data_IF_092192426281
#
_entry.id   IF_092192426281
#
_cell.length_a   1.000
_cell.length_b   1.000
_cell.length_c   1.000
_cell.angle_alpha   90.00
_cell.angle_beta   90.00
_cell.angle_gamma   90.00
#
_symmetry.space_group_name_H-M   'P 1'
#
loop_
_entity.id
_entity.type
_entity.pdbx_description
1 polymer ?
#
# COMPACT_ATOMS: atom_id res chain seq x y z
N UNK A 1 8.61 -14.90 -15.28
CA UNK A 1 9.79 -15.24 -14.20
C UNK A 1 9.04 -15.80 -12.96
N UNK A 2 8.14 -14.93 -12.43
CA UNK A 2 7.51 -15.34 -11.21
C UNK A 2 7.11 -16.99 -11.03
N UNK A 3 6.27 -17.47 -11.89
CA UNK A 3 5.58 -18.73 -11.48
C UNK A 3 6.76 -19.58 -11.53
N UNK A 4 8.15 -19.47 -12.41
CA UNK A 4 9.24 -20.70 -12.71
C UNK A 4 10.07 -20.45 -11.23
N UNK A 5 9.91 -19.40 -9.99
CA UNK A 5 10.81 -19.13 -9.71
C UNK A 5 10.03 -19.59 -8.26
N UNK A 6 8.55 -19.65 -8.35
CA UNK A 6 7.45 -20.52 -7.41
C UNK A 6 7.42 -22.20 -7.48
N UNK A 7 7.71 -22.35 -8.55
CA UNK A 7 7.35 -24.01 -9.50
C UNK A 7 8.91 -24.48 -8.82
N UNK A 8 9.89 -23.93 -8.50
CA UNK A 8 11.70 -23.87 -8.04
C UNK A 8 11.83 -24.29 -6.62
N UNK A 9 10.81 -23.58 -5.95
CA UNK A 9 10.81 -23.48 -4.35
C UNK A 9 11.64 -24.79 -3.80
N UNK A 10 12.82 -24.40 -2.81
CA UNK A 10 13.39 -25.55 -2.15
C UNK A 10 12.55 -25.44 -0.85
N UNK A 11 12.55 -25.99 -0.36
CA UNK A 11 11.31 -25.94 0.88
C UNK A 11 12.61 -26.68 1.95
N UNK A 12 11.92 -26.43 3.60
CA UNK A 12 13.18 -26.90 4.12
C UNK A 12 12.21 -27.70 5.62
N UNK A 13 12.06 -28.62 5.94
CA UNK A 13 11.78 -29.44 7.11
C UNK A 13 11.56 -28.22 8.58
N UNK A 14 10.41 -28.24 9.12
CA UNK A 14 10.06 -27.72 10.33
C UNK A 14 10.69 -28.26 11.20
N UNK A 15 10.84 -27.90 12.25
CA UNK A 15 10.74 -28.30 13.69
C UNK A 15 9.20 -29.50 14.35
N UNK A 16 9.19 -30.29 14.57
CA UNK A 16 8.04 -30.75 15.64
C UNK A 16 7.38 -30.00 16.52
N UNK A 17 5.94 -29.27 16.17
CA UNK A 17 4.96 -28.54 16.61
C UNK A 17 5.36 -27.15 17.35
N UNK A 18 6.49 -26.63 16.32
CA UNK A 18 7.00 -25.80 16.09
C UNK A 18 6.13 -24.13 16.19
N UNK A 19 4.93 -24.57 15.37
CA UNK A 19 4.06 -23.50 15.02
C UNK A 19 5.19 -22.34 14.22
N UNK A 20 4.64 -21.20 14.88
CA UNK A 20 5.40 -20.19 14.39
C UNK A 20 6.45 -19.28 15.44
N UNK A 21 7.34 -20.66 16.22
CA UNK A 21 7.43 -19.63 17.40
C UNK A 21 9.17 -19.61 17.34
N UNK A 22 9.30 -19.88 16.09
CA UNK A 22 10.83 -20.10 15.16
C UNK A 22 11.04 -19.23 13.97
N UNK A 23 9.82 -18.72 13.49
CA UNK A 23 9.77 -17.72 12.37
C UNK A 23 8.65 -18.33 11.58
N UNK A 24 8.68 -17.86 10.29
CA UNK A 24 8.09 -18.49 9.21
C UNK A 24 7.90 -20.12 9.42
N UNK A 25 6.57 -21.12 9.71
CA UNK A 25 6.59 -21.81 9.55
C UNK A 25 6.45 -22.48 8.10
N UNK A 26 7.66 -23.39 7.68
CA UNK A 26 7.52 -24.00 6.33
C UNK A 26 6.66 -24.71 5.58
N UNK A 27 5.74 -25.81 6.61
CA UNK A 27 4.10 -26.34 5.75
C UNK A 27 3.06 -25.17 5.91
N UNK A 28 3.22 -24.33 6.44
CA UNK A 28 2.50 -22.78 6.33
C UNK A 28 3.31 -22.06 4.63
N UNK A 29 4.03 -22.02 4.61
CA UNK A 29 4.85 -21.60 3.75
C UNK A 29 4.55 -22.48 1.97
N UNK A 30 4.65 -23.40 2.41
CA UNK A 30 4.07 -24.64 0.93
C UNK A 30 2.27 -24.12 0.95
N UNK A 31 1.60 -23.49 1.85
CA UNK A 31 0.12 -23.41 1.45
C UNK A 31 0.12 -21.81 0.51
N UNK A 32 0.69 -20.97 1.35
CA UNK A 32 1.37 -19.66 0.36
C UNK A 32 1.77 -19.68 -0.95
N UNK A 33 2.91 -20.41 -1.18
CA UNK A 33 3.01 -20.75 -2.63
C UNK A 33 2.05 -21.17 -3.11
N UNK A 34 1.44 -22.44 -2.79
CA UNK A 34 0.32 -23.01 -3.40
C UNK A 34 -0.44 -22.23 -4.34
N UNK A 35 -0.99 -20.99 -3.06
CA UNK A 35 -1.95 -20.73 -3.43
C UNK A 35 -1.68 -19.46 -3.97
N UNK A 36 -0.71 -18.93 -4.03
CA UNK A 36 0.09 -17.78 -4.98
C UNK A 36 0.50 -18.31 -6.50
N UNK A 37 0.85 -19.25 -6.72
CA UNK A 37 1.10 -20.06 -7.66
C UNK A 37 -0.20 -20.53 -8.45
N UNK A 38 -1.61 -21.05 -8.16
CA UNK A 38 -2.62 -22.15 -8.49
C UNK A 38 -3.94 -20.76 -8.27
N UNK A 39 -4.02 -19.99 -8.06
CA UNK A 39 -5.07 -19.43 -6.98
C UNK A 39 -5.42 -18.20 -6.99
N UNK A 40 -3.93 -16.69 -7.25
CA UNK A 40 -4.10 -15.61 -6.77
C UNK A 40 -3.92 -15.22 -8.43
N UNK A 41 -5.02 -14.42 -8.76
CA UNK A 41 -5.71 -13.69 -9.85
C UNK A 41 -5.01 -12.46 -9.75
N UNK A 42 -3.28 -12.14 -10.13
CA UNK A 42 -2.53 -11.15 -10.29
C UNK A 42 -3.71 -9.95 -11.27
N UNK A 43 -3.94 -10.37 -12.20
CA UNK A 43 -4.60 -9.58 -13.26
C UNK A 43 -5.92 -8.30 -12.33
N UNK A 44 -6.72 -9.34 -11.32
CA UNK A 44 -7.72 -8.77 -10.79
C UNK A 44 -7.27 -8.19 -9.63
N UNK A 45 -6.21 -8.23 -9.01
CA UNK A 45 -5.17 -7.34 -8.19
C UNK A 45 -4.94 -6.11 -8.91
N UNK A 46 -4.67 -6.09 -9.92
CA UNK A 46 -3.95 -5.00 -10.74
C UNK A 46 -5.10 -3.90 -11.01
N UNK A 47 -5.98 -4.62 -11.32
CA UNK A 47 -7.61 -4.21 -11.80
C UNK A 47 -8.22 -3.06 -10.31
N UNK A 48 -8.04 -4.25 -9.01
CA UNK A 48 -8.51 -3.17 -7.70
C UNK A 48 -7.58 -2.01 -7.07
N UNK A 49 -6.17 -2.55 -7.54
CA UNK A 49 -4.90 -1.15 -7.21
C UNK A 49 -5.40 -0.42 -8.16
N UNK A 50 -5.80 -0.28 -9.76
CA UNK A 50 -6.27 0.80 -10.52
C UNK A 50 -7.29 1.76 -10.31
N UNK A 51 -8.18 1.31 -9.75
CA UNK A 51 -9.49 1.73 -9.34
C UNK A 51 -9.46 3.13 -8.56
N UNK A 52 -8.24 3.51 -8.40
CA UNK A 52 -8.29 4.46 -7.63
C UNK A 52 -7.10 6.11 -8.51
N UNK A 53 -7.04 7.02 -8.69
CA UNK A 53 -6.21 7.74 -9.36
C UNK A 53 -4.72 7.51 -9.24
N UNK A 54 -4.06 7.32 -9.56
CA UNK A 54 -2.35 7.06 -9.20
C UNK A 54 -1.28 8.40 -10.15
N UNK A 55 -0.60 8.52 -9.51
CA UNK A 55 0.42 9.90 -9.64
C UNK A 55 1.77 9.77 -9.55
N UNK A 56 2.37 10.50 -10.67
CA UNK A 56 3.76 10.48 -10.51
C UNK A 56 4.35 12.21 -10.39
N UNK A 57 5.16 12.18 -9.64
CA UNK A 57 6.12 13.93 -9.43
C UNK A 57 7.55 13.71 -8.82
N UNK A 58 8.29 14.96 -9.92
CA UNK A 58 9.43 14.50 -9.41
C UNK A 58 9.60 15.80 -7.98
N UNK A 59 9.94 14.96 -6.68
CA UNK A 59 10.32 15.73 -5.32
C UNK A 59 11.56 15.67 -5.44
N UNK A 60 12.85 16.65 -5.05
CA UNK A 60 14.25 17.00 -4.74
C UNK A 60 14.99 15.83 -5.38
N UNK A 61 14.65 15.94 -6.87
CA UNK A 61 15.09 15.07 -7.63
C UNK A 61 14.69 13.34 -7.73
N UNK A 62 13.56 12.72 -6.76
CA UNK A 62 13.22 12.00 -7.03
C UNK A 62 11.72 11.57 -7.41
N UNK A 63 11.31 10.79 -8.28
CA UNK A 63 9.84 10.29 -8.60
C UNK A 63 9.21 9.27 -7.89
N UNK A 64 8.15 10.52 -7.16
CA UNK A 64 7.36 9.89 -5.90
C UNK A 64 6.15 9.43 -7.08
N UNK A 65 5.50 8.28 -6.34
CA UNK A 65 4.38 7.94 -6.39
C UNK A 65 3.74 8.24 -5.46
N UNK A 66 2.06 8.70 -5.51
CA UNK A 66 0.95 8.45 -4.97
C UNK A 66 -0.47 8.51 -5.63
N UNK A 67 -1.19 7.67 -4.54
CA UNK A 67 -2.70 7.53 -4.74
C UNK A 67 -3.46 9.32 -4.62
N UNK A 68 -3.87 9.71 -4.90
CA UNK A 68 -5.13 10.47 -4.70
C UNK A 68 -6.20 10.57 -5.28
N UNK A 69 -7.20 10.38 -4.11
CA UNK A 69 -8.98 10.14 -3.77
C UNK A 69 -9.34 11.45 -3.85
N UNK A 70 -10.14 12.21 -4.66
CA UNK A 70 -11.28 12.98 -4.39
C UNK A 70 -12.25 12.40 -3.59
N UNK A 71 -13.26 13.37 -2.79
CA UNK A 71 -14.48 12.63 -2.92
C UNK A 71 -15.63 13.13 -4.31
N UNK A 72 -16.41 12.07 -4.39
CA UNK A 72 -17.11 11.96 -5.48
C UNK A 72 -18.24 13.41 -5.48
N UNK A 73 -18.52 13.34 -4.16
CA UNK A 73 -19.65 14.18 -3.62
C UNK A 73 -19.34 15.38 -2.64
N UNK A 74 -19.89 16.32 -2.57
CA UNK A 74 -19.47 17.40 -1.80
C UNK A 74 -21.17 17.90 -1.44
N UNK A 75 -21.64 18.41 0.01
CA UNK A 75 -22.76 19.32 0.14
C UNK A 75 -22.22 20.68 -0.26
N UNK A 76 -23.60 21.10 -0.66
CA UNK A 76 -23.10 23.00 -0.55
C UNK A 76 -22.58 23.58 0.02
N UNK A 77 -21.72 24.58 0.02
CA UNK A 77 -20.17 24.82 1.51
C UNK A 77 -19.57 23.72 2.00
N UNK A 78 -19.75 22.86 1.64
CA UNK A 78 -18.86 21.61 2.67
C UNK A 78 -17.50 21.88 1.80
N UNK A 79 -16.32 21.59 2.18
CA UNK A 79 -15.16 21.33 2.18
C UNK A 79 -14.80 20.16 2.12
N UNK A 80 -13.80 19.46 1.40
CA UNK A 80 -12.69 18.16 1.63
C UNK A 80 -11.52 18.43 2.43
N UNK A 81 -11.50 17.63 3.61
CA UNK A 81 -10.13 17.86 3.87
C UNK A 81 -9.10 17.16 3.45
N UNK A 82 -7.60 17.85 3.09
CA UNK A 82 -6.93 16.99 3.01
C UNK A 82 -6.30 16.01 4.03
N UNK A 83 -6.54 14.72 4.10
CA UNK A 83 -5.20 14.14 4.48
C UNK A 83 -4.41 13.03 3.83
N UNK A 84 -3.06 13.14 4.96
CA UNK A 84 -1.66 12.69 4.19
C UNK A 84 -1.94 11.44 4.77
N UNK A 85 -1.97 9.74 4.18
CA UNK A 85 -1.63 8.97 4.78
C UNK A 85 -0.54 7.86 4.18
N UNK A 86 0.33 7.78 5.04
CA UNK A 86 1.62 7.30 5.28
C UNK A 86 2.16 6.03 5.45
N UNK A 87 2.04 4.77 5.12
CA UNK A 87 2.54 3.48 5.29
C UNK A 87 3.98 3.42 5.74
N UNK A 88 4.41 2.30 6.51
CA UNK A 88 5.12 2.08 6.90
C UNK A 88 6.02 0.95 6.19
N UNK A 89 6.62 0.39 6.80
CA UNK A 89 7.40 -1.39 6.48
C UNK A 89 7.00 -2.15 7.49
N UNK A 90 6.56 -3.49 7.07
CA UNK A 90 6.78 -3.85 5.75
C UNK A 90 5.84 -3.75 4.62
N UNK A 91 5.07 -2.81 4.97
CA UNK A 91 3.77 -2.30 4.58
C UNK A 91 3.80 -1.66 2.80
N UNK A 92 2.77 -0.91 2.69
CA UNK A 92 2.48 -0.53 1.26
C UNK A 92 1.33 0.85 1.27
N UNK A 93 1.22 1.46 0.42
CA UNK A 93 0.10 2.49 -0.23
C UNK A 93 -1.27 1.30 -0.03
N UNK A 94 -1.62 0.52 -0.71
CA UNK A 94 -2.25 -0.15 -0.92
C UNK A 94 -3.04 -0.99 0.48
N UNK A 95 -2.39 -0.18 1.87
CA UNK A 95 -2.70 -1.10 3.12
C UNK A 95 -4.07 -0.04 3.52
N UNK A 96 -4.34 1.18 2.70
CA UNK A 96 -5.35 1.75 2.69
C UNK A 96 -6.41 1.70 2.25
N UNK A 97 -6.72 1.05 0.67
CA UNK A 97 -7.79 0.94 0.24
C UNK A 97 -8.72 0.65 0.66
N UNK A 98 -9.21 -0.16 1.78
CA UNK A 98 -10.54 -0.07 2.59
C UNK A 98 -11.43 0.42 2.96
N UNK A 99 -9.92 1.46 3.67
CA UNK A 99 -10.71 2.97 4.41
C UNK A 99 -11.04 4.08 3.56
N UNK A 100 -10.04 4.33 2.50
CA UNK A 100 -10.84 5.19 1.53
C UNK A 100 -12.02 5.65 1.30
N UNK A 101 -12.92 4.56 0.94
CA UNK A 101 -14.59 4.93 0.71
C UNK A 101 -15.35 5.21 1.94
N UNK A 102 -14.51 5.06 3.19
CA UNK A 102 -15.16 5.43 4.67
C UNK A 102 -15.08 7.12 4.68
N UNK A 103 -13.85 7.45 4.14
CA UNK A 103 -12.87 8.53 4.69
C UNK A 103 -13.74 9.73 3.17
N UNK A 104 -13.88 9.17 2.05
CA UNK A 104 -14.49 10.04 0.72
C UNK A 104 -15.90 10.16 0.56
N UNK A 105 -16.34 9.08 1.13
CA UNK A 105 -18.19 9.41 1.12
C UNK A 105 -18.79 8.70 2.28
N UNK A 106 -18.52 9.05 3.34
CA UNK A 106 -18.67 8.63 4.49
C UNK A 106 -20.64 8.48 4.77
N UNK A 107 -21.13 9.13 3.91
CA UNK A 107 -22.39 9.14 4.26
C UNK A 107 -23.13 7.70 3.29
N UNK A 108 -22.70 7.09 2.35
CA UNK A 108 -22.65 5.98 2.05
C UNK A 108 -22.26 5.20 2.65
N UNK A 109 -21.64 5.13 3.84
CA UNK A 109 -21.10 3.89 4.70
C UNK A 109 -21.84 4.25 6.66
N UNK A 110 -22.79 5.03 6.40
CA UNK A 110 -23.39 5.35 7.85
C UNK A 110 -22.53 6.34 8.70
N UNK A 111 -21.76 6.55 7.87
CA UNK A 111 -20.33 7.53 8.73
C UNK A 111 -20.81 9.13 8.88
N UNK A 112 -20.44 10.23 9.75
CA UNK A 112 -20.48 11.29 9.71
C UNK A 112 -20.79 12.09 8.39
N UNK A 113 -21.34 12.30 7.82
CA UNK A 113 -20.99 13.52 6.44
C UNK A 113 -20.54 14.37 6.61
N UNK A 114 -20.48 15.20 8.07
CA UNK A 114 -19.84 16.59 7.93
C UNK A 114 -18.17 16.61 7.40
N UNK A 115 -17.78 14.98 8.05
CA UNK A 115 -16.72 14.82 7.92
C UNK A 115 -15.81 14.08 6.58
N UNK A 116 -15.57 14.88 5.88
CA UNK A 116 -15.48 14.22 4.50
C UNK A 116 -14.13 14.74 3.68
N UNK A 117 -12.95 13.97 3.94
CA UNK A 117 -11.47 13.45 3.54
C UNK A 117 -11.27 13.71 2.07
N UNK A 118 -10.60 14.56 1.40
CA UNK A 118 -9.39 13.95 0.19
C UNK A 118 -8.06 13.34 0.56
N UNK A 119 -7.97 11.91 -0.02
CA UNK A 119 -7.05 10.96 0.57
C UNK A 119 -5.61 11.55 -0.51
N UNK A 120 -4.69 11.56 0.00
CA UNK A 120 -3.25 11.26 -0.49
C UNK A 120 -2.48 10.08 0.03
N UNK A 121 -1.96 9.23 -0.28
CA UNK A 121 -1.41 8.13 0.00
C UNK A 121 -0.11 7.98 -1.03
N UNK A 122 1.02 8.49 -0.83
CA UNK A 122 2.09 8.43 -0.97
C UNK A 122 2.86 6.52 -0.53
N UNK A 123 3.98 6.54 -1.54
CA UNK A 123 4.45 5.24 -1.74
C UNK A 123 6.00 6.16 -1.55
N UNK A 124 6.50 5.72 -0.20
CA UNK A 124 8.02 6.11 0.86
C UNK A 124 8.85 6.03 -0.31
N UNK A 125 9.58 7.24 -0.12
CA UNK A 125 10.96 6.87 -1.29
C UNK A 125 11.87 5.55 -1.41
N UNK A 126 11.55 4.74 -2.17
CA UNK A 126 12.76 3.36 -2.07
C UNK A 126 11.39 2.14 -2.14
N UNK A 127 10.09 2.83 -1.72
CA UNK A 127 8.98 1.63 -1.94
C UNK A 127 7.93 1.58 -2.91
N UNK A 128 7.33 0.03 -3.18
CA UNK A 128 6.76 0.54 -3.98
C UNK A 128 6.95 0.79 -5.52
N UNK A 129 6.06 2.07 -5.75
CA UNK A 129 6.76 2.48 -7.58
C UNK A 129 6.96 3.95 -7.08
N UNK A 130 7.62 4.43 -6.10
CA UNK A 130 8.62 5.87 -5.98
C UNK A 130 9.77 4.79 -6.02
N UNK A 131 10.44 6.48 -6.43
CA UNK A 131 12.66 5.71 -6.93
C UNK A 131 12.83 5.76 -5.38
N UNK A 132 14.03 4.62 -5.23
CA UNK A 132 14.68 4.82 -4.63
C UNK A 132 15.63 5.69 -4.44
N UNK A 133 16.44 6.53 -3.28
CA UNK A 133 17.23 7.47 -3.07
C UNK A 133 18.47 7.01 -3.70
N UNK A 134 19.26 8.04 -4.25
CA UNK A 134 20.29 7.49 -5.14
C UNK A 134 21.67 8.45 -4.30
N UNK A 135 21.46 9.00 -3.11
CA UNK A 135 22.44 9.70 -2.54
C UNK A 135 22.09 9.18 -0.67
N UNK A 136 23.47 8.77 0.18
CA UNK A 136 23.18 8.56 1.76
C UNK A 136 22.19 9.50 2.20
N UNK A 137 22.01 9.19 3.06
CA UNK A 137 21.62 10.63 3.91
C UNK A 137 19.56 11.01 3.71
N UNK A 138 19.21 10.66 2.82
CA UNK A 138 17.79 10.65 2.12
C UNK A 138 16.58 10.00 2.61
N UNK A 139 16.88 8.99 3.44
CA UNK A 139 16.17 7.86 3.94
C UNK A 139 15.24 8.34 5.05
N UNK A 140 15.43 9.37 6.01
CA UNK A 140 14.17 10.07 6.52
C UNK A 140 15.36 11.37 7.34
N UNK A 141 14.81 12.64 7.24
CA UNK A 141 15.51 13.57 7.76
C UNK A 141 15.75 14.49 6.86
N UNK A 142 14.98 15.35 6.24
CA UNK A 142 14.68 16.62 7.08
C UNK A 142 12.99 17.35 6.92
N UNK A 143 12.35 16.80 8.10
CA UNK A 143 10.88 17.72 8.46
C UNK A 143 11.72 18.96 8.97
N UNK A 144 12.53 19.75 9.60
CA UNK A 144 12.97 20.53 9.85
C UNK A 144 13.89 21.29 9.40
N UNK A 145 13.90 21.84 8.04
CA UNK A 145 14.29 23.11 6.93
C UNK A 145 12.55 24.01 6.66
N UNK A 146 11.64 23.58 7.11
CA UNK A 146 10.74 25.39 7.49
C UNK A 146 10.51 25.54 8.94
N UNK A 147 11.53 26.41 8.48
CA UNK A 147 12.23 27.57 9.99
C UNK A 147 12.56 28.65 9.24
#
# INVERSE_FOLDING_TARGET
DLYRRLDSTRFFPPLEDSQFHYGFNSTHLKHVVSYWRNSFEWRKQVERINKYPHYKTTIEGLDVHFVHVKPAHLAPGQKARPLLMVHGWPGSFYEFYRIIPLLTEPAKHGLNPNLVFEIICPSIPGYGFSEAPHKKGEVVVDQRAAN
#
